data_IF_251508411600
#
_entry.id   IF_251508411600
#
_cell.length_a   1.000
_cell.length_b   1.000
_cell.length_c   1.000
_cell.angle_alpha   90.00
_cell.angle_beta   90.00
_cell.angle_gamma   90.00
#
_symmetry.space_group_name_H-M   'P 1'
#
loop_
_entity.id
_entity.type
_entity.pdbx_description
1 polymer ?
#
# COMPACT_ATOMS: atom_id res chain seq x y z
N UNK A 1 -47.39 -35.18 -18.71
CA UNK A 1 -47.25 -33.85 -18.31
C UNK A 1 -45.69 -33.06 -18.81
N UNK A 2 -45.22 -33.05 -19.79
CA UNK A 2 -43.58 -33.02 -20.62
C UNK A 2 -43.70 -31.28 -20.50
N UNK A 3 -42.89 -30.57 -19.50
CA UNK A 3 -42.76 -29.13 -19.43
C UNK A 3 -41.86 -28.51 -20.93
N UNK A 4 -42.38 -27.34 -21.66
CA UNK A 4 -41.80 -26.81 -22.94
C UNK A 4 -40.42 -25.74 -21.93
N UNK A 5 -39.59 -25.93 -22.70
CA UNK A 5 -38.33 -24.96 -22.48
C UNK A 5 -38.64 -23.51 -23.24
N UNK A 6 -38.48 -22.66 -22.53
CA UNK A 6 -38.53 -21.23 -22.49
C UNK A 6 -37.47 -21.00 -23.96
N UNK A 7 -37.45 -20.38 -24.82
CA UNK A 7 -36.71 -19.99 -25.78
C UNK A 7 -35.97 -18.55 -25.20
N UNK A 8 -34.70 -18.41 -25.17
CA UNK A 8 -34.43 -17.39 -24.62
C UNK A 8 -33.94 -16.43 -26.23
N UNK A 9 -34.57 -15.77 -26.51
CA UNK A 9 -34.55 -14.25 -27.47
C UNK A 9 -32.98 -13.90 -26.94
N UNK A 10 -31.77 -13.35 -27.97
CA UNK A 10 -31.12 -12.83 -28.03
C UNK A 10 -31.11 -11.67 -28.43
N UNK A 11 -30.80 -10.68 -27.39
CA UNK A 11 -31.17 -9.23 -28.32
C UNK A 11 -29.89 -8.47 -28.79
N UNK A 12 -29.81 -8.36 -29.82
CA UNK A 12 -28.36 -7.80 -30.70
C UNK A 12 -27.96 -6.35 -30.43
N UNK A 13 -27.06 -6.16 -29.58
CA UNK A 13 -26.46 -5.22 -29.48
C UNK A 13 -25.81 -4.49 -30.83
N UNK A 14 -26.20 -3.01 -31.08
CA UNK A 14 -25.67 -2.85 -32.56
C UNK A 14 -24.22 -2.44 -32.59
N UNK A 15 -23.82 -2.24 -31.50
CA UNK A 15 -22.11 -1.63 -31.35
C UNK A 15 -20.89 -2.49 -30.59
N UNK A 16 -21.33 -3.81 -31.17
CA UNK A 16 -20.25 -4.84 -30.54
C UNK A 16 -19.26 -4.50 -30.95
N UNK A 17 -17.80 -4.21 -30.71
CA UNK A 17 -16.39 -3.98 -31.59
C UNK A 17 -15.89 -5.47 -31.36
N UNK A 18 -15.49 -5.79 -32.69
CA UNK A 18 -15.07 -7.16 -33.24
C UNK A 18 -13.98 -7.81 -32.23
N UNK A 19 -14.40 -8.83 -31.26
CA UNK A 19 -13.31 -9.63 -30.93
C UNK A 19 -12.33 -10.52 -31.84
N UNK A 20 -11.03 -10.13 -32.11
CA UNK A 20 -9.78 -10.68 -32.51
C UNK A 20 -9.93 -12.14 -32.30
N UNK A 21 -9.31 -12.66 -33.04
CA UNK A 21 -9.60 -14.26 -33.25
C UNK A 21 -8.38 -15.27 -32.59
N UNK A 22 -7.84 -14.54 -31.97
CA UNK A 22 -6.64 -15.21 -31.19
C UNK A 22 -7.19 -15.76 -29.50
N UNK A 23 -7.30 -16.82 -29.01
CA UNK A 23 -7.45 -17.57 -28.06
C UNK A 23 -6.16 -17.46 -27.04
N UNK A 24 -5.62 -17.35 -27.11
CA UNK A 24 -4.44 -16.39 -26.01
C UNK A 24 -4.64 -15.31 -25.65
N UNK A 25 -4.97 -14.33 -26.16
CA UNK A 25 -4.74 -13.01 -25.84
C UNK A 25 -5.66 -13.32 -23.95
N UNK A 26 -5.33 -12.82 -23.07
CA UNK A 26 -5.55 -12.60 -21.98
C UNK A 26 -6.24 -11.46 -21.65
N UNK A 27 -6.89 -10.71 -22.73
CA UNK A 27 -7.47 -8.86 -22.30
C UNK A 27 -8.92 -9.02 -21.78
N UNK A 28 -8.63 -9.05 -20.61
CA UNK A 28 -10.20 -9.17 -19.92
C UNK A 28 -10.76 -8.00 -20.31
N UNK A 29 -11.65 -8.35 -20.89
CA UNK A 29 -12.52 -6.92 -21.40
C UNK A 29 -13.15 -6.73 -20.06
N UNK A 30 -12.77 -5.22 -19.77
CA UNK A 30 -13.53 -4.03 -19.13
C UNK A 30 -14.51 -3.36 -19.63
N UNK A 31 -15.77 -3.51 -19.70
CA UNK A 31 -16.97 -3.19 -20.40
C UNK A 31 -17.69 -2.06 -19.08
N UNK A 32 -16.48 -0.76 -19.90
CA UNK A 32 -17.18 0.02 -19.46
C UNK A 32 -18.54 0.56 -19.68
N UNK A 33 -19.34 0.91 -18.71
CA UNK A 33 -20.76 1.20 -18.93
C UNK A 33 -20.68 2.88 -19.62
N UNK A 34 -20.02 3.10 -20.37
CA UNK A 34 -20.08 4.90 -20.30
C UNK A 34 -21.04 5.00 -21.63
N UNK A 35 -21.60 6.34 -21.49
CA UNK A 35 -22.93 6.47 -22.40
C UNK A 35 -22.53 8.17 -22.68
N UNK A 36 -23.29 8.19 -23.43
CA UNK A 36 -23.69 10.27 -24.08
C UNK A 36 -22.13 10.43 -25.41
N UNK A 37 -22.51 11.58 -25.76
CA UNK A 37 -21.34 11.80 -26.72
C UNK A 37 -20.31 12.62 -26.11
N UNK A 38 -19.03 12.35 -25.57
CA UNK A 38 -18.15 13.67 -25.27
C UNK A 38 -16.93 14.02 -26.19
N UNK A 39 -16.81 14.97 -25.90
CA UNK A 39 -14.97 15.60 -26.31
C UNK A 39 -14.11 14.86 -25.95
N UNK A 40 -13.79 15.14 -24.71
CA UNK A 40 -12.89 14.59 -24.13
C UNK A 40 -13.24 13.99 -22.18
N UNK A 41 -12.43 13.34 -21.47
CA UNK A 41 -11.25 12.25 -22.18
C UNK A 41 -12.03 10.84 -22.86
N UNK A 42 -11.15 9.91 -23.43
CA UNK A 42 -11.93 9.05 -23.82
C UNK A 42 -12.30 8.24 -23.24
N UNK A 43 -12.83 6.63 -23.51
CA UNK A 43 -12.91 6.28 -22.49
C UNK A 43 -11.74 4.85 -22.26
N UNK A 44 -11.64 5.15 -21.37
CA UNK A 44 -10.17 4.41 -20.37
C UNK A 44 -9.09 5.13 -20.51
N UNK A 45 -9.19 5.98 -20.76
CA UNK A 45 -7.93 7.23 -20.76
C UNK A 45 -7.22 6.79 -19.61
N UNK A 46 -5.78 6.81 -19.39
CA UNK A 46 -5.25 6.72 -18.66
C UNK A 46 -4.34 8.11 -18.02
N UNK A 47 -4.49 8.86 -16.69
CA UNK A 47 -3.91 9.99 -15.89
C UNK A 47 -2.67 9.18 -15.11
N UNK A 48 -1.69 10.12 -14.91
CA UNK A 48 -0.70 9.57 -13.94
C UNK A 48 -0.61 10.96 -12.39
N UNK A 49 -0.90 10.27 -11.16
CA UNK A 49 -0.13 11.11 -10.40
C UNK A 49 1.63 11.12 -10.84
N UNK A 50 2.23 12.32 -10.69
CA UNK A 50 3.19 12.30 -11.39
C UNK A 50 3.93 12.36 -9.54
N UNK A 51 5.55 12.10 -9.34
CA UNK A 51 6.46 12.25 -8.65
C UNK A 51 5.99 12.93 -7.55
N UNK A 52 5.71 14.42 -8.03
CA UNK A 52 5.83 15.34 -6.75
C UNK A 52 4.85 15.23 -7.04
N UNK A 53 3.87 14.39 -5.82
CA UNK A 53 2.71 13.63 -6.38
C UNK A 53 1.62 14.99 -5.97
N UNK A 54 1.11 15.21 -7.76
CA UNK A 54 0.41 15.89 -8.10
C UNK A 54 -0.51 15.23 -8.70
N UNK A 55 -2.22 15.51 -8.27
CA UNK A 55 -3.56 15.35 -9.37
C UNK A 55 -2.88 15.72 -10.51
N UNK A 56 -3.38 15.35 -11.79
CA UNK A 56 -3.17 15.09 -13.72
C UNK A 56 -4.03 15.66 -13.23
N UNK A 57 -3.87 16.88 -14.65
CA UNK A 57 -4.76 17.41 -15.16
C UNK A 57 -5.56 17.12 -15.86
N UNK A 58 -7.35 16.32 -15.54
CA UNK A 58 -8.26 16.33 -16.45
C UNK A 58 -9.58 16.80 -16.75
N UNK A 59 -9.43 17.20 -18.30
CA UNK A 59 -10.70 17.83 -18.17
C UNK A 59 -11.69 17.29 -18.77
N UNK A 60 -12.74 17.05 -18.39
CA UNK A 60 -14.04 16.55 -18.61
C UNK A 60 -15.09 17.09 -19.68
N UNK A 61 -15.35 16.92 -20.46
CA UNK A 61 -16.17 17.78 -21.84
C UNK A 61 -17.21 17.38 -22.61
N UNK A 62 -18.74 17.53 -22.04
CA UNK A 62 -20.01 16.78 -22.82
C UNK A 62 -19.93 17.53 -24.40
N UNK A 63 -20.86 16.94 -24.93
CA UNK A 63 -21.51 17.38 -26.51
C UNK A 63 -22.62 16.88 -26.35
N UNK A 64 -23.31 17.94 -25.49
CA UNK A 64 -25.00 18.29 -25.22
C UNK A 64 -25.67 19.66 -26.24
N UNK A 65 -26.63 19.21 -27.13
CA UNK A 65 -27.63 20.37 -26.99
C UNK A 65 -28.42 20.78 -26.15
N UNK A 66 -28.67 20.61 -24.93
CA UNK A 66 -29.47 20.59 -23.59
C UNK A 66 -28.76 22.04 -22.88
N UNK A 67 -29.85 23.13 -22.37
CA UNK A 67 -29.72 24.07 -22.19
C UNK A 67 -29.06 23.54 -20.47
N UNK A 68 -28.29 24.66 -19.80
CA UNK A 68 -27.71 24.47 -18.58
C UNK A 68 -29.00 24.47 -17.45
N UNK A 69 -28.78 24.46 -16.28
CA UNK A 69 -27.62 23.64 -15.48
C UNK A 69 -27.33 22.08 -15.62
N UNK A 70 -26.01 21.68 -15.44
CA UNK A 70 -25.75 20.66 -15.71
C UNK A 70 -24.90 19.93 -14.48
N UNK A 71 -25.63 19.17 -14.14
CA UNK A 71 -25.22 18.27 -13.22
C UNK A 71 -24.17 17.34 -12.93
N UNK A 72 -23.52 17.53 -12.40
CA UNK A 72 -22.17 16.50 -12.50
C UNK A 72 -21.92 15.92 -11.42
N UNK A 73 -21.61 14.44 -11.23
CA UNK A 73 -21.26 13.73 -10.26
C UNK A 73 -19.98 12.96 -10.60
N UNK A 74 -18.93 12.58 -9.51
CA UNK A 74 -17.74 11.98 -9.81
C UNK A 74 -17.80 10.93 -8.54
N UNK A 75 -17.16 9.80 -9.28
CA UNK A 75 -16.91 8.53 -8.08
C UNK A 75 -15.61 8.12 -8.19
N UNK A 76 -14.91 7.77 -7.31
CA UNK A 76 -13.32 7.95 -7.39
C UNK A 76 -13.74 6.01 -6.99
N UNK A 77 -12.96 4.82 -7.02
CA UNK A 77 -12.96 4.14 -6.47
C UNK A 77 -11.38 3.00 -6.95
N UNK A 78 -11.65 2.43 -6.15
CA UNK A 78 -9.94 1.60 -6.11
C UNK A 78 -9.89 0.39 -5.14
N UNK A 79 -10.07 -0.84 -5.92
CA UNK A 79 -10.17 -2.05 -5.29
C UNK A 79 -8.56 -2.24 -4.91
N UNK A 80 -7.98 -2.28 -3.70
CA UNK A 80 -6.29 -2.68 -2.76
C UNK A 80 -6.72 -4.07 -3.11
N UNK A 81 -5.78 -4.62 -3.79
CA UNK A 81 -5.32 -5.73 -4.10
C UNK A 81 -3.91 -6.28 -3.72
N UNK A 82 -3.99 -7.22 -2.63
CA UNK A 82 -2.86 -7.22 -2.08
C UNK A 82 -1.23 -7.44 -3.82
N UNK A 83 -0.47 -6.82 -3.70
CA UNK A 83 0.99 -7.24 -4.52
C UNK A 83 2.19 -7.93 -3.79
N UNK A 84 2.02 -7.35 -2.79
CA UNK A 84 4.11 -7.43 -2.16
C UNK A 84 4.71 -6.70 -3.07
N UNK A 85 5.68 -6.95 -2.75
CA UNK A 85 6.74 -5.79 -3.53
C UNK A 85 7.33 -6.59 -4.94
N UNK A 86 6.82 -7.92 -5.22
CA UNK A 86 7.37 -8.49 -6.31
C UNK A 86 6.61 -7.94 -7.43
N UNK A 87 6.86 -7.54 -9.05
CA UNK A 87 6.31 -7.09 -10.20
C UNK A 87 5.54 -8.01 -10.74
N UNK A 88 4.61 -9.09 -9.83
CA UNK A 88 3.68 -10.19 -10.35
C UNK A 88 2.07 -9.48 -10.29
N UNK A 89 1.49 -10.48 -10.98
CA UNK A 89 -0.11 -10.67 -10.40
C UNK A 89 -0.72 -10.39 -9.27
N UNK A 90 -1.70 -9.02 -8.54
CA UNK A 90 -2.09 -8.76 -7.56
C UNK A 90 -2.64 -10.25 -7.28
N UNK A 91 -3.18 -10.85 -5.96
CA UNK A 91 -3.66 -11.43 -5.24
C UNK A 91 -5.38 -10.91 -4.97
N UNK A 92 -5.45 -11.28 -3.68
CA UNK A 92 -6.60 -11.01 -3.10
C UNK A 92 -6.97 -9.39 -2.82
N UNK A 93 -8.56 -9.23 -3.17
CA UNK A 93 -8.74 -7.84 -2.51
C UNK A 93 -8.73 -7.99 -0.95
N UNK A 94 -8.52 -6.81 -0.39
CA UNK A 94 -8.78 -6.49 0.73
C UNK A 94 -10.24 -5.89 1.34
N UNK A 95 -9.83 -4.36 0.29
CA UNK A 95 -10.58 -3.59 0.95
C UNK A 95 -10.93 -2.81 -0.81
N UNK A 96 -11.93 -2.20 -0.66
CA UNK A 96 -12.54 -0.68 -1.66
C UNK A 96 -12.20 0.35 -1.10
N UNK A 97 -11.36 1.31 -1.41
CA UNK A 97 -11.69 2.55 -1.39
C UNK A 97 -13.00 3.66 -2.50
N UNK A 98 -12.96 4.38 -1.89
CA UNK A 98 -14.32 5.25 -2.84
C UNK A 98 -14.22 6.47 -1.98
N UNK A 99 -14.45 7.51 -2.95
CA UNK A 99 -14.74 8.79 -2.86
C UNK A 99 -15.50 9.44 -3.79
N UNK A 100 -16.37 10.60 -3.57
CA UNK A 100 -17.69 11.19 -4.46
C UNK A 100 -17.94 12.33 -4.25
N UNK A 101 -17.94 13.03 -5.36
CA UNK A 101 -18.70 14.21 -5.21
C UNK A 101 -19.37 14.55 -6.09
N UNK A 102 -20.16 15.80 -6.03
CA UNK A 102 -21.55 16.44 -7.11
C UNK A 102 -21.68 17.98 -7.10
N UNK A 103 -21.74 18.41 -7.80
CA UNK A 103 -22.07 20.16 -7.86
C UNK A 103 -22.91 19.85 -9.52
N UNK A 104 -23.81 21.81 -9.22
CA UNK A 104 -24.20 22.25 -10.48
C UNK A 104 -23.37 23.12 -11.44
N UNK A 105 -23.33 22.87 -12.35
CA UNK A 105 -22.35 24.06 -13.26
C UNK A 105 -23.28 24.23 -14.85
N UNK A 106 -22.88 25.56 -15.29
CA UNK A 106 -23.37 26.20 -16.32
C UNK A 106 -22.53 25.85 -17.92
N UNK A 107 -21.50 25.34 -17.11
CA UNK A 107 -19.89 24.63 -18.34
C UNK A 107 -20.51 23.65 -18.52
N UNK A 108 -19.93 22.89 -19.97
CA UNK A 108 -20.21 21.84 -20.28
C UNK A 108 -19.03 21.21 -20.20
N UNK A 109 -17.90 21.83 -19.03
CA UNK A 109 -16.56 21.50 -19.18
C UNK A 109 -16.64 21.49 -17.54
N UNK A 110 -15.66 20.44 -16.87
CA UNK A 110 -15.10 20.45 -16.11
C UNK A 110 -13.88 19.94 -15.81
N UNK A 111 -12.78 20.61 -15.33
CA UNK A 111 -11.15 20.26 -14.52
C UNK A 111 -11.43 19.63 -13.48
N UNK A 112 -11.16 18.20 -13.48
CA UNK A 112 -11.57 16.97 -12.14
C UNK A 112 -10.20 17.74 -11.03
N UNK A 113 -11.01 18.44 -10.08
CA UNK A 113 -10.02 18.41 -8.22
C UNK A 113 -10.27 17.62 -7.40
N UNK A 114 -11.13 17.19 -7.80
CA UNK A 114 -11.59 16.10 -6.80
C UNK A 114 -11.70 16.47 -5.36
N UNK A 115 -11.71 18.11 -4.93
CA UNK A 115 -12.17 18.37 -3.35
C UNK A 115 -10.66 18.37 -3.15
N UNK A 116 -9.69 19.21 -3.60
CA UNK A 116 -8.62 18.94 -3.77
C UNK A 116 -7.60 17.87 -3.49
N UNK A 117 -8.10 16.86 -3.14
CA UNK A 117 -7.61 15.65 -3.12
C UNK A 117 -6.33 14.42 -4.18
N UNK A 118 -5.61 14.06 -3.83
CA UNK A 118 -4.42 13.12 -4.31
C UNK A 118 -5.09 11.75 -4.88
N UNK A 119 -5.95 11.00 -5.34
CA UNK A 119 -6.42 10.42 -5.72
C UNK A 119 -6.34 9.39 -6.94
N UNK A 120 -6.55 7.97 -6.57
CA UNK A 120 -6.10 7.08 -7.97
C UNK A 120 -7.29 6.21 -7.89
N UNK A 121 -7.12 5.41 -9.19
CA UNK A 121 -8.12 4.43 -9.24
C UNK A 121 -9.15 4.69 -10.65
N UNK A 122 -9.84 4.36 -10.35
CA UNK A 122 -10.92 3.83 -11.15
C UNK A 122 -12.45 5.85 -11.29
N UNK A 123 -11.78 6.59 -11.91
CA UNK A 123 -13.10 7.78 -11.38
C UNK A 123 -14.25 7.62 -12.84
N UNK A 124 -15.09 7.97 -12.18
CA UNK A 124 -16.60 7.56 -13.53
C UNK A 124 -16.68 8.85 -13.09
N UNK A 125 -17.05 9.92 -14.28
CA UNK A 125 -18.03 11.10 -14.35
C UNK A 125 -19.10 10.68 -14.71
N UNK A 126 -20.30 11.26 -13.74
CA UNK A 126 -21.71 11.18 -14.68
C UNK A 126 -22.51 12.64 -14.46
N UNK A 127 -22.86 12.79 -15.82
CA UNK A 127 -23.53 14.57 -16.14
C UNK A 127 -24.76 14.01 -16.49
N UNK A 128 -25.99 14.68 -15.86
CA UNK A 128 -27.11 15.10 -16.06
C UNK A 128 -27.27 16.19 -16.63
N UNK A 129 -27.98 16.40 -18.33
CA UNK A 129 -28.28 17.80 -19.08
C UNK A 129 -29.54 17.49 -19.44
N UNK A 130 -30.57 17.93 -18.78
CA UNK A 130 -31.76 18.23 -19.30
C UNK A 130 -32.38 16.81 -19.02
N UNK A 131 -32.82 16.12 -20.38
CA UNK A 131 -33.49 14.51 -19.98
C UNK A 131 -31.72 13.48 -20.79
N UNK A 132 -31.10 14.42 -21.41
CA UNK A 132 -29.38 13.76 -21.51
C UNK A 132 -29.16 13.09 -20.54
N UNK A 133 -27.94 11.65 -20.39
CA UNK A 133 -27.47 11.49 -19.64
C UNK A 133 -26.08 11.21 -19.72
N UNK A 134 -24.82 11.51 -19.57
CA UNK A 134 -23.28 10.78 -19.58
C UNK A 134 -22.54 10.08 -18.65
N UNK A 135 -22.08 9.55 -19.32
CA UNK A 135 -21.13 8.53 -17.62
C UNK A 135 -19.99 8.58 -19.11
N UNK A 136 -18.47 8.88 -18.36
CA UNK A 136 -17.68 8.30 -18.82
C UNK A 136 -16.41 7.50 -17.69
N UNK A 137 -15.59 7.07 -18.06
CA UNK A 137 -14.94 6.54 -17.14
C UNK A 137 -13.35 6.79 -17.69
N UNK A 138 -12.35 6.53 -16.78
CA UNK A 138 -10.99 6.63 -17.00
C UNK A 138 -10.07 6.69 -15.83
N UNK A 139 -9.03 6.15 -15.96
CA UNK A 139 -8.29 5.54 -14.85
C UNK A 139 -6.85 6.61 -14.26
N UNK A 140 -6.74 6.54 -12.87
CA UNK A 140 -5.85 7.47 -12.67
C UNK A 140 -4.26 6.11 -11.90
N UNK A 141 -3.34 6.23 -12.33
CA UNK A 141 -2.15 5.49 -11.79
C UNK A 141 -1.04 6.55 -10.97
N UNK A 142 -0.05 6.11 -10.61
CA UNK A 142 0.79 6.87 -9.92
C UNK A 142 1.90 6.19 -9.99
N UNK A 143 2.79 7.04 -9.81
CA UNK A 143 4.40 6.94 -10.38
C UNK A 143 5.33 7.46 -8.80
N UNK A 144 6.35 6.41 -8.82
CA UNK A 144 7.28 5.93 -7.72
C UNK A 144 7.98 7.52 -7.95
N UNK A 145 8.14 8.61 -6.50
CA UNK A 145 9.32 9.44 -6.87
C UNK A 145 10.30 8.37 -6.50
N UNK A 146 11.95 9.45 -7.21
CA UNK A 146 13.49 8.85 -6.84
C UNK A 146 13.59 8.49 -5.72
N UNK A 147 14.66 7.72 -5.18
CA UNK A 147 15.16 7.80 -3.72
C UNK A 147 15.91 8.99 -3.11
N UNK A 148 16.12 9.89 -3.98
CA UNK A 148 17.19 11.07 -3.67
C UNK A 148 16.20 12.19 -3.05
N UNK A 149 14.46 11.87 -3.87
CA UNK A 149 13.44 12.93 -4.01
C UNK A 149 12.59 12.86 -2.38
N UNK A 150 12.50 11.16 -1.98
CA UNK A 150 12.17 10.78 -0.71
C UNK A 150 13.18 11.47 0.40
N UNK A 151 14.43 11.05 -0.10
CA UNK A 151 15.25 11.43 1.04
C UNK A 151 15.50 12.81 1.68
N UNK A 152 15.40 13.55 0.51
CA UNK A 152 14.99 15.12 0.74
C UNK A 152 13.97 15.52 1.57
N UNK A 153 12.78 14.62 1.17
CA UNK A 153 11.55 14.71 1.86
C UNK A 153 11.85 14.45 3.53
N UNK A 154 12.36 13.32 3.86
CA UNK A 154 12.57 13.13 5.12
C UNK A 154 13.52 13.99 5.70
N UNK A 155 14.33 14.86 5.34
CA UNK A 155 15.18 15.98 5.82
C UNK A 155 14.44 16.92 6.62
N UNK A 156 13.33 17.21 5.86
CA UNK A 156 12.22 18.24 6.07
C UNK A 156 11.17 17.42 7.24
N UNK A 157 11.63 16.52 7.76
CA UNK A 157 10.49 16.08 8.70
C UNK A 157 11.62 15.91 10.01
N UNK A 158 11.01 16.08 11.00
CA UNK A 158 11.75 16.58 12.65
C UNK A 158 11.27 14.86 13.23
N UNK A 159 12.79 15.07 14.20
CA UNK A 159 12.72 13.39 14.70
C UNK A 159 12.25 12.31 14.01
N UNK A 160 13.09 12.83 12.63
CA UNK A 160 12.91 10.59 11.49
C UNK A 160 14.10 10.52 11.48
N UNK A 161 15.27 10.90 12.02
CA UNK A 161 16.36 9.82 11.62
C UNK A 161 16.62 8.42 11.62
N UNK A 162 16.93 8.14 10.85
CA UNK A 162 16.94 6.05 10.79
C UNK A 162 15.58 5.76 9.63
N UNK A 163 14.72 7.14 9.69
CA UNK A 163 13.40 6.63 9.15
C UNK A 163 13.41 6.03 7.56
N UNK A 164 14.43 6.80 7.07
CA UNK A 164 14.76 5.86 6.00
C UNK A 164 14.98 4.32 5.56
N UNK A 165 15.98 4.06 6.47
CA UNK A 165 15.96 2.67 6.99
C UNK A 165 15.33 1.82 6.56
N UNK A 166 14.11 2.35 7.58
CA UNK A 166 12.42 1.26 7.18
C UNK A 166 11.79 1.58 6.31
N UNK A 167 11.85 2.84 5.33
CA UNK A 167 11.26 2.31 4.31
C UNK A 167 12.02 1.69 3.11
N UNK A 168 12.91 2.05 3.36
CA UNK A 168 14.07 0.89 2.53
C UNK A 168 13.35 -0.90 2.79
N UNK A 169 13.33 -1.14 3.98
CA UNK A 169 13.33 -2.42 4.44
C UNK A 169 11.72 -2.65 3.86
N UNK A 170 10.99 -2.31 4.47
CA UNK A 170 9.15 -2.11 4.17
C UNK A 170 8.72 -2.30 2.83
N UNK A 171 9.32 -1.01 1.84
CA UNK A 171 9.22 -0.96 0.44
C UNK A 171 10.38 -1.02 -0.76
N UNK A 172 11.44 -1.02 -0.54
CA UNK A 172 12.54 -0.28 -0.98
C UNK A 172 12.46 1.02 -1.73
N UNK A 173 11.56 1.94 -1.31
CA UNK A 173 11.88 3.16 -1.36
C UNK A 173 10.32 3.50 -2.34
N UNK A 174 9.82 2.52 -2.68
CA UNK A 174 8.56 2.34 -3.77
C UNK A 174 6.97 2.15 -3.14
N UNK A 175 6.23 3.54 -3.45
CA UNK A 175 5.19 3.87 -3.09
C UNK A 175 3.75 2.80 -3.58
N UNK A 176 4.05 2.69 -5.31
CA UNK A 176 3.27 1.79 -6.38
C UNK A 176 4.33 0.59 -6.98
N UNK A 177 3.72 -0.31 -7.28
CA UNK A 177 4.14 -1.21 -8.28
C UNK A 177 4.15 -0.94 -9.77
N UNK A 178 5.38 -1.22 -10.63
CA UNK A 178 5.81 -0.76 -11.55
C UNK A 178 5.34 -1.28 -12.66
N UNK A 179 4.37 -2.40 -12.27
CA UNK A 179 3.76 -3.32 -12.97
C UNK A 179 2.49 -2.78 -13.62
N UNK A 180 1.96 -2.11 -12.96
CA UNK A 180 0.12 -1.42 -13.02
C UNK A 180 0.33 0.04 -11.99
N UNK A 181 1.22 0.52 -11.41
CA UNK A 181 1.56 1.48 -11.05
C UNK A 181 0.02 2.06 -10.30
N UNK A 182 -0.27 0.91 -9.52
CA UNK A 182 -1.29 1.08 -8.31
C UNK A 182 -0.23 1.04 -6.95
N UNK A 183 -0.80 1.37 -5.77
CA UNK A 183 0.07 1.51 -4.64
C UNK A 183 0.36 -0.10 -4.44
N UNK A 184 1.24 -0.12 -3.31
CA UNK A 184 1.78 -1.23 -2.79
C UNK A 184 0.85 -1.59 -1.72
N UNK A 185 0.58 -2.67 -1.32
CA UNK A 185 -0.48 -3.49 -0.39
C UNK A 185 0.04 -4.69 0.05
N UNK A 186 0.12 -5.39 1.20
CA UNK A 186 0.75 -6.70 2.12
C UNK A 186 -0.58 -6.85 2.27
N UNK A 187 -0.13 -8.24 2.36
CA UNK A 187 -1.33 -9.23 2.67
C UNK A 187 -2.29 -8.94 3.67
N UNK A 188 -1.24 -8.34 5.09
CA UNK A 188 -1.64 -7.99 6.44
C UNK A 188 -2.25 -6.63 6.62
N UNK A 189 -2.31 -6.21 5.21
CA UNK A 189 -3.01 -4.58 5.09
C UNK A 189 -1.98 -3.38 5.52
N UNK A 190 -0.71 -3.79 5.36
CA UNK A 190 0.28 -3.10 5.03
C UNK A 190 0.01 -1.68 3.79
N UNK A 191 -0.24 -0.63 3.84
CA UNK A 191 -0.46 0.30 2.56
C UNK A 191 1.03 0.82 2.30
N UNK A 192 0.99 1.23 0.86
CA UNK A 192 2.01 2.51 0.51
C UNK A 192 3.57 2.35 0.66
N UNK A 193 4.42 3.47 0.89
CA UNK A 193 5.92 2.90 1.00
C UNK A 193 6.51 2.54 2.16
N UNK A 194 5.55 2.83 3.21
CA UNK A 194 5.92 2.81 4.77
C UNK A 194 4.89 1.96 5.18
N UNK A 195 4.26 0.92 4.64
CA UNK A 195 3.67 -0.19 5.00
C UNK A 195 2.90 0.09 6.10
N UNK A 196 2.18 1.23 6.57
CA UNK A 196 1.10 1.59 7.06
C UNK A 196 -0.11 0.60 7.39
N UNK A 197 -0.30 -0.17 8.91
CA UNK A 197 -1.29 -1.31 8.78
C UNK A 197 -1.99 -0.64 10.28
N UNK A 198 -1.57 -0.18 11.36
CA UNK A 198 -2.35 0.38 12.19
C UNK A 198 -1.91 1.29 12.94
N UNK A 199 -2.47 2.49 12.58
CA UNK A 199 -3.58 2.97 12.03
C UNK A 199 -3.85 2.61 10.59
N UNK A 200 -4.97 2.01 10.09
CA UNK A 200 -5.01 2.14 8.31
C UNK A 200 -4.76 3.39 7.90
N UNK A 201 -4.20 3.48 6.49
CA UNK A 201 -3.96 4.91 5.79
C UNK A 201 -5.69 5.30 5.42
N UNK A 202 -5.88 6.51 5.18
CA UNK A 202 -6.89 6.72 4.05
C UNK A 202 -6.63 6.94 2.96
N UNK A 203 -7.64 6.93 1.91
CA UNK A 203 -7.53 6.87 0.83
C UNK A 203 -6.47 7.48 0.34
N UNK A 204 -5.87 9.14 0.48
CA UNK A 204 -5.40 9.97 -0.13
C UNK A 204 -4.11 9.60 0.39
N UNK A 205 -3.76 9.36 1.72
CA UNK A 205 -2.13 8.68 2.20
C UNK A 205 -1.73 7.76 1.64
N UNK A 206 -2.84 6.77 0.82
CA UNK A 206 -2.32 5.72 0.12
C UNK A 206 -1.16 5.97 -1.12
N UNK A 207 -2.09 6.95 -1.63
CA UNK A 207 -2.10 7.43 -2.95
C UNK A 207 -0.86 8.73 -2.90
N UNK A 208 -0.81 9.18 -2.13
CA UNK A 208 0.17 10.39 -1.74
C UNK A 208 1.22 9.75 -1.08
N UNK A 209 2.08 9.45 -1.82
CA UNK A 209 3.92 9.09 -1.02
C UNK A 209 4.14 9.95 -0.24
N UNK A 210 3.86 11.26 0.12
CA UNK A 210 4.57 12.57 0.96
C UNK A 210 3.64 11.95 2.06
N UNK A 211 2.12 12.12 1.83
CA UNK A 211 1.25 12.23 3.03
C UNK A 211 1.30 10.55 3.58
N UNK A 212 2.05 9.50 2.76
CA UNK A 212 2.53 8.01 3.21
C UNK A 212 3.41 8.45 4.54
N UNK A 213 4.38 9.04 4.28
CA UNK A 213 5.92 9.37 4.82
C UNK A 213 5.11 9.70 6.11
N UNK A 214 4.44 10.86 5.64
CA UNK A 214 3.91 11.71 6.89
C UNK A 214 3.36 11.06 8.12
N UNK A 215 2.28 9.96 7.59
CA UNK A 215 1.59 9.59 8.65
C UNK A 215 3.00 8.18 9.30
N UNK A 216 4.09 7.73 8.42
CA UNK A 216 4.53 6.89 9.07
C UNK A 216 5.48 7.77 9.74
N UNK A 217 6.24 8.50 9.62
CA UNK A 217 7.61 9.31 10.85
C UNK A 217 6.08 9.60 11.97
N UNK A 218 5.09 10.12 11.32
CA UNK A 218 4.57 10.15 13.19
C UNK A 218 4.55 8.35 13.93
N UNK A 219 4.02 7.79 13.58
CA UNK A 219 4.16 6.43 14.30
C UNK A 219 5.47 6.27 14.30
N UNK A 220 6.31 6.30 13.59
CA UNK A 220 8.30 6.51 14.13
C UNK A 220 8.29 6.94 15.32
N UNK A 221 7.92 8.21 15.47
CA UNK A 221 8.42 9.26 16.21
C UNK A 221 7.35 8.85 17.46
N UNK A 222 6.38 8.11 17.55
CA UNK A 222 5.59 7.70 18.69
C UNK A 222 6.92 6.10 19.45
N UNK A 223 7.13 5.14 18.60
CA UNK A 223 7.98 4.23 18.70
C UNK A 223 9.09 4.81 19.36
N UNK A 224 9.59 5.70 18.89
CA UNK A 224 11.19 6.91 19.03
C UNK A 224 10.53 7.12 20.73
N UNK A 225 9.94 7.73 20.97
CA UNK A 225 9.17 7.74 22.51
C UNK A 225 8.86 7.18 23.35
N UNK A 226 8.69 5.70 23.04
CA UNK A 226 8.16 4.15 23.37
C UNK A 226 10.47 4.08 23.96
N UNK A 227 10.98 3.96 23.03
CA UNK A 227 12.51 3.39 22.64
C UNK A 227 13.36 4.54 23.54
N UNK A 228 13.00 6.27 24.03
CA UNK A 228 13.13 6.55 25.03
C UNK A 228 13.10 6.09 26.32
N UNK A 229 11.51 5.58 26.55
CA UNK A 229 11.49 5.79 27.84
C UNK A 229 12.47 4.33 28.37
N UNK A 230 12.59 3.52 27.43
CA UNK A 230 12.77 2.29 27.57
C UNK A 230 14.29 2.41 28.17
N UNK A 231 15.04 2.88 27.84
CA UNK A 231 16.70 3.63 27.74
C UNK A 231 16.62 4.78 28.60
N UNK A 232 15.26 4.90 29.18
CA UNK A 232 15.60 6.18 30.81
C UNK A 232 16.54 5.61 31.79
N UNK A 233 16.82 6.95 32.40
CA UNK A 233 17.73 6.20 33.83
C UNK A 233 19.16 6.40 33.12
N UNK A 234 19.80 5.58 31.66
CA UNK A 234 21.33 5.29 32.19
C UNK A 234 21.80 6.46 30.59
N UNK A 235 22.88 6.75 30.28
CA UNK A 235 23.21 7.34 29.06
C UNK A 235 22.84 6.59 28.00
N UNK A 236 22.84 6.84 26.86
CA UNK A 236 22.49 6.03 25.58
C UNK A 236 23.18 7.10 24.34
N UNK A 237 23.14 6.18 22.90
CA UNK A 237 23.61 6.76 22.11
C UNK A 237 22.52 6.97 21.40
N UNK A 238 22.80 7.72 19.97
CA UNK A 238 21.37 8.15 19.18
C UNK A 238 21.43 6.48 18.24
N UNK A 239 22.59 6.02 17.86
CA UNK A 239 22.57 4.81 17.06
C UNK A 239 21.17 3.89 18.30
N UNK A 240 22.06 3.60 19.50
CA UNK A 240 21.17 2.46 20.04
C UNK A 240 19.71 3.44 20.32
N UNK A 241 19.63 4.16 20.49
CA UNK A 241 17.85 4.77 20.22
C UNK A 241 17.30 4.08 18.93
N UNK A 242 17.99 4.57 17.97
CA UNK A 242 17.69 4.06 16.39
C UNK A 242 17.29 2.77 16.24
N UNK A 243 18.24 1.76 16.69
CA UNK A 243 18.11 0.32 16.92
C UNK A 243 17.13 0.08 17.98
N UNK A 244 16.82 0.76 18.81
CA UNK A 244 16.06 0.24 20.19
C UNK A 244 14.42 0.62 19.20
N UNK A 245 14.22 2.11 18.50
CA UNK A 245 13.05 2.54 17.62
C UNK A 245 12.78 1.58 16.55
N UNK A 246 13.81 1.04 16.14
CA UNK A 246 13.39 -0.06 14.81
C UNK A 246 12.69 -1.43 15.51
N UNK A 247 13.29 -1.98 16.56
CA UNK A 247 12.83 -2.89 17.63
C UNK A 247 11.55 -3.00 18.21
N UNK A 248 11.17 -1.19 18.37
CA UNK A 248 9.74 -1.19 18.71
C UNK A 248 8.91 -0.57 17.50
N UNK A 249 9.41 -0.63 16.92
CA UNK A 249 8.41 -0.98 14.99
C UNK A 249 8.07 -2.43 15.30
N UNK A 250 8.56 -2.90 14.99
CA UNK A 250 8.66 -4.18 14.77
C UNK A 250 7.87 -5.20 16.46
N UNK A 251 8.01 -4.37 17.54
CA UNK A 251 6.78 -4.29 18.31
C UNK A 251 8.02 -4.94 19.87
N UNK A 252 8.82 -4.90 20.11
CA UNK A 252 9.77 -5.53 20.91
C UNK A 252 10.59 -4.37 21.61
N UNK A 253 10.90 -4.74 22.69
CA UNK A 253 12.51 -3.70 23.57
C UNK A 253 13.49 -4.53 23.01
N UNK A 254 14.11 -3.24 22.72
CA UNK A 254 15.76 -4.09 22.24
C UNK A 254 16.34 -4.24 23.36
N UNK A 255 16.97 -3.16 24.20
CA UNK A 255 18.03 -3.24 25.20
C UNK A 255 17.58 -3.34 26.74
N UNK A 256 18.08 -3.97 27.96
CA UNK A 256 17.86 -3.98 28.88
C UNK A 256 19.27 -3.49 29.56
N UNK A 257 18.80 -2.83 31.02
CA UNK A 257 20.61 -2.37 31.44
C UNK A 257 21.20 -3.52 32.41
N UNK A 258 22.37 -3.62 32.09
CA UNK A 258 23.08 -4.59 32.59
C UNK A 258 24.17 -4.27 33.80
N UNK A 259 23.29 -4.18 35.11
CA UNK A 259 24.16 -3.80 36.35
C UNK A 259 25.83 -4.24 36.94
N UNK A 260 26.05 -5.01 36.09
CA UNK A 260 27.21 -6.24 35.98
C UNK A 260 28.41 -5.24 35.08
N UNK A 261 28.02 -5.22 33.90
CA UNK A 261 28.64 -4.62 33.21
C UNK A 261 28.61 -2.83 32.60
N UNK A 262 27.43 -2.52 33.75
CA UNK A 262 27.20 -0.91 33.08
C UNK A 262 26.86 -0.67 31.88
N UNK A 263 26.31 -1.37 31.35
CA UNK A 263 26.47 -1.18 29.50
C UNK A 263 24.55 -1.83 29.71
N UNK A 264 24.44 -0.96 28.35
CA UNK A 264 23.20 -1.24 27.56
C UNK A 264 23.31 -2.86 26.81
N UNK A 265 22.74 -3.53 26.78
CA UNK A 265 23.04 -5.37 26.46
C UNK A 265 21.22 -5.53 25.92
N UNK A 266 21.24 -5.81 24.46
CA UNK A 266 20.33 -7.03 23.93
C UNK A 266 19.21 -7.47 25.22
N UNK A 267 17.86 -7.73 25.02
CA UNK A 267 17.04 -7.97 25.76
C UNK A 267 16.65 -9.20 25.94
N UNK A 268 16.85 -10.19 26.47
CA UNK A 268 16.44 -11.38 26.20
C UNK A 268 17.80 -12.18 25.77
N UNK A 269 17.93 -13.49 25.18
CA UNK A 269 18.22 -14.64 24.74
C UNK A 269 17.73 -15.07 23.55
N UNK A 270 17.79 -13.83 22.56
CA UNK A 270 17.48 -13.97 20.78
C UNK A 270 18.28 -14.68 20.53
N UNK A 271 18.41 -15.16 19.41
CA UNK A 271 18.99 -16.16 18.39
C UNK A 271 18.67 -15.75 17.17
N UNK A 272 19.01 -14.80 16.54
CA UNK A 272 18.78 -14.24 15.23
C UNK A 272 18.70 -15.18 13.73
N UNK A 273 18.02 -15.39 12.71
CA UNK A 273 18.64 -16.33 11.52
C UNK A 273 18.80 -14.89 10.52
N UNK A 274 20.02 -15.00 10.40
CA UNK A 274 20.60 -14.25 8.87
C UNK A 274 20.11 -13.82 8.14
N UNK A 275 19.38 -15.05 7.41
CA UNK A 275 18.95 -15.62 6.17
C UNK A 275 17.14 -14.92 5.72
N UNK A 276 16.90 -14.03 7.30
CA UNK A 276 15.65 -13.31 7.45
C UNK A 276 15.51 -12.07 7.61
N UNK A 277 14.54 -11.12 7.64
CA UNK A 277 14.27 -9.82 8.32
C UNK A 277 13.80 -9.92 9.63
N UNK A 278 13.23 -11.12 10.28
CA UNK A 278 12.94 -10.71 11.35
C UNK A 278 12.68 -11.64 12.11
N UNK A 279 13.20 -12.90 11.82
CA UNK A 279 13.21 -14.03 12.58
C UNK A 279 14.43 -14.61 13.55
N UNK A 280 13.75 -15.30 14.70
CA UNK A 280 14.77 -15.94 15.32
C UNK A 280 14.18 -16.98 16.81
N UNK A 281 15.16 -17.41 17.36
CA UNK A 281 14.95 -17.92 18.53
C UNK A 281 15.05 -17.99 20.07
N UNK A 282 14.18 -17.90 20.66
CA UNK A 282 14.17 -17.37 22.21
C UNK A 282 15.52 -19.35 22.69
N UNK A 283 16.47 -18.84 22.70
CA UNK A 283 17.35 -19.54 23.64
C UNK A 283 17.34 -20.28 25.08
N UNK A 284 16.26 -19.75 25.91
CA UNK A 284 16.08 -20.27 26.86
C UNK A 284 15.19 -21.28 26.70
N UNK A 285 14.61 -21.04 25.76
CA UNK A 285 13.54 -22.65 25.13
C UNK A 285 14.51 -23.84 25.29
N UNK A 286 14.12 -24.98 26.09
CA UNK A 286 13.79 -26.32 25.91
C UNK A 286 14.49 -27.09 24.47
N UNK A 287 13.61 -26.78 23.42
CA UNK A 287 13.90 -26.43 22.04
C UNK A 287 14.56 -26.16 21.72
N UNK A 288 15.11 -24.91 21.69
CA UNK A 288 15.74 -24.02 21.08
C UNK A 288 17.28 -24.14 21.82
N UNK A 289 17.63 -24.29 22.99
CA UNK A 289 18.56 -24.22 23.92
C UNK A 289 20.26 -25.44 23.07
N UNK A 290 21.35 -24.54 23.31
CA UNK A 290 22.68 -25.50 23.09
C UNK A 290 22.86 -25.44 21.68
N UNK A 291 21.51 -25.22 20.50
CA UNK A 291 21.26 -25.33 19.37
C UNK A 291 22.13 -23.79 18.45
N UNK A 292 22.89 -24.68 17.22
CA UNK A 292 23.41 -23.56 16.10
C UNK A 292 22.15 -22.71 15.14
N UNK A 293 22.42 -21.78 14.88
CA UNK A 293 21.79 -21.17 13.73
C UNK A 293 21.32 -22.21 12.52
N UNK A 294 22.79 -22.48 12.58
CA UNK A 294 22.31 -23.95 10.80
C UNK A 294 21.37 -25.10 11.03
N UNK A 295 21.63 -25.39 12.65
CA UNK A 295 20.47 -26.73 13.33
C UNK A 295 18.81 -25.80 13.22
N UNK A 296 18.97 -24.85 13.65
CA UNK A 296 17.70 -24.40 13.74
C UNK A 296 17.08 -23.61 12.59
N UNK A 297 17.71 -23.10 11.93
CA UNK A 297 17.49 -22.88 10.65
C UNK A 297 16.79 -23.89 9.76
N UNK A 298 17.89 -24.77 9.42
CA UNK A 298 17.59 -26.00 8.80
C UNK A 298 16.18 -27.13 9.15
N UNK A 299 15.88 -26.96 10.50
CA UNK A 299 14.34 -27.43 11.47
C UNK A 299 13.32 -26.88 11.01
N UNK A 300 13.93 -25.31 11.11
CA UNK A 300 12.30 -24.52 10.79
C UNK A 300 11.60 -23.98 9.59
N UNK A 301 12.87 -23.71 8.70
CA UNK A 301 12.76 -22.91 7.65
C UNK A 301 11.17 -23.21 6.69
N UNK A 302 10.83 -23.82 6.52
CA UNK A 302 9.57 -24.65 5.66
C UNK A 302 8.88 -24.24 6.22
N UNK A 303 8.71 -24.06 7.91
CA UNK A 303 7.48 -24.06 8.17
C UNK A 303 7.55 -21.82 8.08
N UNK A 304 8.15 -21.48 8.16
CA UNK A 304 8.10 -19.78 7.78
C UNK A 304 7.34 -19.52 7.21
N UNK A 305 6.27 -19.75 5.76
CA UNK A 305 6.08 -19.77 5.31
C UNK A 305 4.29 -19.95 5.68
N UNK A 306 4.34 -20.44 6.34
CA UNK A 306 3.13 -20.83 7.42
C UNK A 306 2.77 -20.14 8.39
N UNK A 307 3.60 -18.40 8.09
CA UNK A 307 3.29 -17.37 9.24
C UNK A 307 3.57 -18.42 10.80
N UNK A 308 2.69 -17.61 11.63
CA UNK A 308 2.29 -17.91 12.95
C UNK A 308 1.69 -19.10 13.13
N UNK A 309 1.31 -19.62 12.41
CA UNK A 309 0.73 -21.53 12.25
C UNK A 309 1.63 -22.19 11.58
N UNK A 310 3.01 -22.46 11.64
CA UNK A 310 4.20 -22.85 11.67
C UNK A 310 5.09 -23.10 12.63
N UNK A 311 4.29 -22.46 13.96
CA UNK A 311 5.20 -22.51 15.12
C UNK A 311 4.80 -23.93 15.45
N UNK A 312 5.35 -24.81 16.30
CA UNK A 312 4.81 -25.72 17.20
C UNK A 312 6.31 -25.72 18.45
N UNK A 313 5.64 -26.42 19.99
CA UNK A 313 6.69 -27.20 20.39
C UNK A 313 7.97 -27.39 19.67
N UNK A 314 7.87 -27.67 18.63
CA UNK A 314 9.38 -28.33 18.01
C UNK A 314 9.96 -27.57 17.28
N UNK A 315 9.43 -26.98 16.66
CA UNK A 315 9.58 -25.53 16.37
C UNK A 315 9.51 -24.31 16.32
N UNK A 316 9.96 -24.00 17.31
CA UNK A 316 9.75 -22.72 18.53
C UNK A 316 10.37 -20.88 17.87
N UNK A 317 10.38 -21.07 16.62
CA UNK A 317 10.71 -20.04 15.87
C UNK A 317 9.88 -18.48 16.83
N UNK A 318 10.35 -17.54 16.59
CA UNK A 318 9.56 -16.29 16.65
C UNK A 318 9.84 -15.20 15.89
N UNK A 319 8.68 -14.09 15.78
CA UNK A 319 8.81 -12.60 14.94
C UNK A 319 9.49 -11.99 16.24
N UNK A 320 10.98 -11.65 15.59
CA UNK A 320 11.57 -10.40 16.84
C UNK A 320 12.02 -9.66 16.46
N UNK A 321 11.12 -8.07 16.97
CA UNK A 321 12.00 -7.19 16.95
C UNK A 321 13.56 -6.74 17.13
N UNK A 322 13.92 -7.68 17.99
CA UNK A 322 15.70 -7.52 17.70
C UNK A 322 15.88 -8.18 16.87
N UNK A 323 15.86 -9.12 16.46
CA UNK A 323 16.04 -9.53 14.70
C UNK A 323 16.01 -8.41 13.67
N UNK A 324 14.76 -7.45 13.81
CA UNK A 324 14.35 -7.14 12.69
C UNK A 324 15.18 -5.66 12.92
N UNK A 325 15.59 -5.12 14.06
CA UNK A 325 16.61 -3.79 14.63
C UNK A 325 18.05 -4.05 13.91
N UNK A 326 18.42 -6.24 14.16
CA UNK A 326 19.63 -6.60 13.68
C UNK A 326 19.96 -6.30 12.35
N UNK A 327 19.07 -6.74 11.82
CA UNK A 327 18.82 -6.95 10.48
C UNK A 327 19.20 -5.54 9.38
N UNK A 328 18.11 -4.64 9.96
CA UNK A 328 18.37 -3.00 9.77
C UNK A 328 19.65 -2.27 10.19
N UNK A 329 20.16 -2.75 11.04
CA UNK A 329 21.30 -1.87 11.27
C UNK A 329 22.79 -2.77 10.62
N UNK A 330 22.79 -3.75 9.87
CA UNK A 330 24.03 -4.68 9.32
C UNK A 330 23.41 -4.07 7.88
N UNK A 331 21.90 -3.67 7.38
CA UNK A 331 21.89 -3.44 5.73
C UNK A 331 21.83 -2.08 5.42
#
# INVERSE_FOLDING_TARGET
MTAKKRKVEKRHVKHASTTGEDQESLVKAVIQNDTGEWVRPASGDKFVISDAPKFPEITFEIKSDQPAPYQWKWTITWDAQVSGLRETKRGGKLKTFTDTGSFSSNDKTWVADLGGKILGGKLTVEVTAGTSEFRRTVFITGTNPSTDAILEFLKTQQNAVGFDRVIKQESQYKNFINADNEPVVAFDNGYGMTQMTNPAPTYEQVWNWKENIKVGVKLYQEKQGYAKNDLAGHPYTEDQLIRATFSRWNGSIYYRWDESSKSWVPNGSIMCDPDTGNIGWDMSKDANKGKTVEELHKRDKDTYKKGKKGRSSENDWIYSGICYADHMANN
#
